data_IF_404931852268
#
_entry.id   IF_404931852268
#
_cell.length_a   1.000
_cell.length_b   1.000
_cell.length_c   1.000
_cell.angle_alpha   90.00
_cell.angle_beta   90.00
_cell.angle_gamma   90.00
#
_symmetry.space_group_name_H-M   'P 1'
#
loop_
_entity.id
_entity.type
_entity.pdbx_description
1 polymer ?
#
# COMPACT_ATOMS: atom_id res chain seq x y z
N UNK A 1 -19.68 51.09 -25.21
CA UNK A 1 -19.64 50.84 -23.69
C UNK A 1 -20.86 49.99 -23.34
N UNK A 2 -19.97 48.76 -23.04
CA UNK A 2 -20.97 47.95 -21.78
C UNK A 2 -19.66 46.87 -21.35
N UNK A 3 -19.68 47.09 -20.10
CA UNK A 3 -18.37 46.41 -19.49
C UNK A 3 -18.89 44.59 -18.89
N UNK A 4 -18.47 43.63 -19.90
CA UNK A 4 -18.66 42.74 -19.02
C UNK A 4 -17.60 42.01 -18.23
N UNK A 5 -17.98 42.01 -17.07
CA UNK A 5 -17.05 41.30 -15.88
C UNK A 5 -16.66 39.71 -15.60
N UNK A 6 -15.41 39.59 -15.50
CA UNK A 6 -14.70 38.62 -15.61
C UNK A 6 -15.32 37.99 -14.56
N UNK A 7 -15.48 36.50 -13.91
CA UNK A 7 -16.02 36.03 -12.93
C UNK A 7 -14.93 34.94 -13.31
N UNK A 8 -13.58 34.84 -12.70
CA UNK A 8 -12.59 33.86 -12.42
C UNK A 8 -12.81 32.93 -11.55
N UNK A 9 -13.51 31.33 -11.54
CA UNK A 9 -13.95 30.71 -10.35
C UNK A 9 -12.35 29.73 -10.26
N UNK A 10 -11.89 30.37 -8.84
CA UNK A 10 -10.64 29.25 -8.47
C UNK A 10 -11.36 28.08 -7.50
N UNK A 11 -11.21 26.86 -8.50
CA UNK A 11 -11.17 25.56 -7.91
C UNK A 11 -9.62 25.63 -6.53
N UNK A 12 -10.28 25.45 -5.20
CA UNK A 12 -9.27 25.56 -4.37
C UNK A 12 -9.16 23.95 -4.01
N UNK A 13 -7.95 22.79 -4.64
CA UNK A 13 -7.72 21.80 -4.24
C UNK A 13 -7.66 21.65 -2.74
N UNK A 14 -8.57 21.26 -2.01
CA UNK A 14 -8.04 20.58 -1.06
C UNK A 14 -7.57 19.87 -0.51
N UNK A 15 -6.36 20.09 -0.67
CA UNK A 15 -5.04 18.94 -0.30
C UNK A 15 -5.60 18.48 1.16
N UNK A 16 -6.30 17.11 1.43
CA UNK A 16 -6.32 16.36 2.46
C UNK A 16 -5.12 15.63 3.02
N UNK A 17 -4.53 17.10 4.53
CA UNK A 17 -3.49 16.79 5.09
C UNK A 17 -4.16 15.04 6.01
N UNK A 18 -3.68 14.05 5.78
CA UNK A 18 -3.09 12.67 6.60
C UNK A 18 -3.15 13.26 7.80
N UNK A 19 -3.93 12.26 8.86
CA UNK A 19 -3.61 12.23 10.65
C UNK A 19 -2.48 11.90 10.24
N UNK A 20 -2.02 12.30 11.46
CA UNK A 20 -0.66 11.88 12.17
C UNK A 20 -1.04 10.68 13.19
N UNK A 21 -0.77 9.23 12.30
CA UNK A 21 -1.33 7.92 13.84
C UNK A 21 -2.16 6.93 11.99
N UNK A 22 -2.22 7.34 11.06
CA UNK A 22 -2.78 6.71 9.58
C UNK A 22 -1.56 5.73 9.36
N UNK A 23 -1.66 4.45 9.73
CA UNK A 23 -0.56 3.52 9.43
C UNK A 23 -1.02 3.17 8.00
N UNK A 24 -0.28 2.91 6.76
CA UNK A 24 -0.27 2.26 5.30
C UNK A 24 0.24 1.05 6.06
N UNK A 25 -0.50 -0.05 5.08
CA UNK A 25 -0.06 -1.31 4.93
C UNK A 25 0.40 -2.09 3.57
N UNK A 26 1.28 -2.25 2.82
CA UNK A 26 1.52 -3.25 2.02
C UNK A 26 1.02 -4.65 1.70
N UNK A 27 -0.09 -5.25 1.25
CA UNK A 27 -0.38 -6.21 0.87
C UNK A 27 0.59 -7.15 -0.50
N UNK A 28 1.69 -7.88 0.15
CA UNK A 28 2.28 -8.71 -0.75
C UNK A 28 1.99 -10.37 -0.05
N UNK A 29 1.55 -10.56 -1.84
CA UNK A 29 0.79 -12.14 -1.45
C UNK A 29 2.27 -13.41 -1.08
N UNK A 30 3.02 -12.71 -0.45
CA UNK A 30 4.46 -13.63 -0.21
C UNK A 30 4.32 -14.59 0.97
N UNK A 31 3.96 -15.84 0.12
CA UNK A 31 4.13 -17.55 0.68
C UNK A 31 5.08 -16.71 2.04
N UNK A 32 4.74 -17.18 3.28
CA UNK A 32 5.70 -16.95 4.17
C UNK A 32 6.27 -18.56 4.47
N UNK A 33 7.56 -18.34 3.63
CA UNK A 33 8.38 -19.29 3.98
C UNK A 33 9.01 -18.72 5.54
N UNK A 34 8.83 -19.07 6.66
CA UNK A 34 8.98 -18.67 7.87
C UNK A 34 8.07 -18.75 9.36
N UNK A 35 8.31 -20.01 9.68
CA UNK A 35 7.53 -20.04 10.93
C UNK A 35 6.63 -19.61 11.14
N UNK A 36 5.25 -19.89 11.15
CA UNK A 36 4.09 -19.79 11.88
C UNK A 36 3.05 -18.69 10.80
N UNK A 37 1.96 -18.90 10.75
CA UNK A 37 0.77 -18.33 10.04
C UNK A 37 0.54 -18.49 8.66
N UNK A 38 -0.39 -18.46 8.27
CA UNK A 38 -0.99 -19.15 6.96
C UNK A 38 -0.67 -19.81 5.80
N UNK A 39 -1.05 -21.26 6.08
CA UNK A 39 -1.02 -22.32 5.08
C UNK A 39 -1.93 -21.65 3.83
N UNK A 40 -1.46 -21.58 2.73
CA UNK A 40 -2.08 -20.90 1.47
C UNK A 40 -2.86 -22.56 1.01
N UNK A 41 -3.19 -23.40 2.20
CA UNK A 41 -4.59 -24.30 2.00
C UNK A 41 -5.69 -23.75 2.71
N UNK A 42 -5.11 -22.84 3.66
CA UNK A 42 -6.48 -22.11 4.59
C UNK A 42 -7.80 -21.67 3.69
N UNK A 43 -8.76 -22.01 3.92
CA UNK A 43 -10.01 -21.45 2.81
C UNK A 43 -9.57 -20.06 3.46
N UNK A 44 -10.50 -19.18 2.76
CA UNK A 44 -10.16 -17.55 2.17
C UNK A 44 -11.19 -17.33 3.55
N UNK A 45 -10.56 -16.02 4.49
CA UNK A 45 -11.57 -16.26 5.97
C UNK A 45 -12.87 -16.30 5.44
N UNK A 46 -13.78 -17.18 6.49
CA UNK A 46 -15.57 -16.92 5.51
C UNK A 46 -15.97 -16.02 6.08
N UNK A 47 -15.42 -14.75 6.68
CA UNK A 47 -15.67 -13.69 7.25
C UNK A 47 -14.55 -13.17 7.04
N UNK A 48 -14.33 -12.09 6.08
CA UNK A 48 -13.79 -10.93 5.46
C UNK A 48 -14.83 -9.80 4.94
N UNK A 49 -13.95 -8.93 5.32
CA UNK A 49 -14.08 -7.46 4.17
C UNK A 49 -13.42 -7.77 3.08
N UNK A 50 -14.49 -7.94 1.85
CA UNK A 50 -13.57 -7.59 0.69
C UNK A 50 -13.71 -6.24 -0.13
N UNK A 51 -12.52 -5.44 -0.20
CA UNK A 51 -12.76 -4.29 -0.85
C UNK A 51 -11.44 -4.08 -2.18
N UNK A 52 -11.84 -2.95 -2.87
CA UNK A 52 -10.56 -2.70 -3.65
C UNK A 52 -9.07 -1.84 -2.94
N UNK A 53 -8.09 -1.90 -2.84
CA UNK A 53 -6.98 -1.39 -2.35
C UNK A 53 -6.58 -0.09 -2.42
N UNK A 54 -6.17 0.42 -1.57
CA UNK A 54 -6.17 1.94 -1.85
C UNK A 54 -5.15 2.51 -2.93
N UNK A 55 -3.74 1.66 -3.26
CA UNK A 55 -3.06 1.93 -4.16
C UNK A 55 -2.94 0.68 -4.52
N UNK A 56 -2.32 0.50 -5.52
CA UNK A 56 -1.17 -0.53 -6.64
C UNK A 56 0.13 -0.21 -6.09
N UNK A 57 0.83 -0.83 -5.98
CA UNK A 57 2.69 -0.69 -5.39
C UNK A 57 3.59 -1.04 -6.26
N UNK A 58 4.45 -0.86 -6.29
CA UNK A 58 5.75 -1.19 -7.43
C UNK A 58 6.77 -0.88 -6.39
N UNK A 59 8.04 -1.99 -6.36
CA UNK A 59 9.32 -1.16 -6.02
C UNK A 59 10.07 -1.22 -7.21
N UNK A 60 11.05 0.43 -7.02
CA UNK A 60 11.91 0.79 -7.72
C UNK A 60 13.28 0.91 -7.26
N UNK A 61 14.46 0.38 -8.22
CA UNK A 61 15.23 0.34 -7.40
C UNK A 61 16.62 1.86 -8.50
N UNK A 62 17.09 2.70 -7.95
CA UNK A 62 17.77 3.50 -8.70
C UNK A 62 19.67 2.62 -8.41
N UNK A 63 20.05 2.66 -9.44
CA UNK A 63 21.10 2.41 -9.71
C UNK A 63 22.38 2.90 -9.79
N UNK A 64 23.40 3.42 -9.68
CA UNK A 64 24.28 3.90 -10.29
C UNK A 64 25.77 2.97 -10.49
N UNK A 65 26.14 3.57 -11.82
CA UNK A 65 27.97 2.64 -11.93
C UNK A 65 28.75 3.68 -12.36
N UNK A 66 28.79 4.49 -11.72
CA UNK A 66 30.01 5.73 -11.72
C UNK A 66 30.98 4.97 -10.73
N UNK A 67 32.44 5.15 -11.17
CA UNK A 67 33.40 4.73 -10.78
C UNK A 67 33.68 5.36 -9.48
N UNK A 68 33.74 6.79 -9.22
CA UNK A 68 33.62 7.39 -8.20
C UNK A 68 32.74 7.27 -7.37
N UNK A 69 32.91 6.90 -6.42
CA UNK A 69 31.74 6.62 -5.00
C UNK A 69 30.78 7.89 -4.38
N UNK A 70 31.77 8.78 -4.74
CA UNK A 70 30.99 9.96 -3.70
C UNK A 70 30.19 10.57 -5.15
N UNK A 71 30.73 10.49 -6.48
CA UNK A 71 29.84 10.96 -7.44
C UNK A 71 28.67 10.12 -7.76
N UNK A 72 28.73 8.89 -7.59
CA UNK A 72 27.67 7.96 -7.76
C UNK A 72 26.58 8.05 -6.76
N UNK A 73 26.77 8.38 -5.68
CA UNK A 73 25.64 9.02 -4.55
C UNK A 73 25.03 9.95 -5.25
N UNK A 74 26.05 10.63 -5.64
CA UNK A 74 25.99 12.42 -5.39
C UNK A 74 24.51 11.75 -6.35
N UNK A 75 24.93 11.48 -7.58
CA UNK A 75 23.83 11.26 -9.03
C UNK A 75 22.40 10.64 -9.10
N UNK A 76 22.91 9.40 -7.85
CA UNK A 76 21.69 8.47 -7.60
C UNK A 76 20.62 9.38 -6.62
N UNK A 77 21.08 9.96 -5.84
CA UNK A 77 20.35 10.94 -4.87
C UNK A 77 19.90 12.15 -5.60
N UNK A 78 20.21 12.47 -6.11
CA UNK A 78 20.09 13.97 -7.58
C UNK A 78 18.91 12.83 -8.20
N UNK A 79 18.79 11.59 -8.26
CA UNK A 79 17.60 10.96 -9.68
C UNK A 79 16.69 11.15 -8.57
N UNK A 80 16.82 10.50 -7.61
CA UNK A 80 15.49 10.51 -6.71
C UNK A 80 15.05 11.84 -5.80
N UNK A 81 15.69 13.21 -5.63
CA UNK A 81 14.88 14.04 -5.87
C UNK A 81 14.34 14.52 -6.87
N UNK A 82 14.97 14.12 -7.89
CA UNK A 82 14.37 14.41 -9.65
C UNK A 82 12.79 13.92 -9.22
N UNK A 83 12.55 12.46 -9.01
CA UNK A 83 11.92 11.57 -8.72
C UNK A 83 10.58 12.06 -7.76
N UNK A 84 11.30 12.55 -7.08
CA UNK A 84 10.17 13.72 -5.77
C UNK A 84 9.69 14.56 -6.43
N UNK A 85 10.24 15.27 -6.90
CA UNK A 85 9.87 16.92 -7.72
C UNK A 85 8.67 16.33 -8.81
N UNK A 86 9.25 15.20 -9.44
CA UNK A 86 8.28 14.83 -10.88
C UNK A 86 7.16 14.10 -10.11
N UNK A 87 6.98 13.85 -9.11
CA UNK A 87 5.59 12.56 -8.72
C UNK A 87 4.75 13.74 -8.15
N UNK A 88 4.64 14.72 -7.87
CA UNK A 88 4.01 15.82 -7.24
C UNK A 88 2.57 16.04 -8.54
N UNK A 89 3.35 16.21 -9.69
CA UNK A 89 2.70 16.57 -11.00
C UNK A 89 2.01 15.04 -11.38
N UNK A 90 2.56 13.64 -11.75
CA UNK A 90 2.63 13.15 -11.97
C UNK A 90 0.98 11.75 -11.57
N UNK A 91 0.62 11.89 -10.46
CA UNK A 91 -0.21 11.33 -10.19
C UNK A 91 0.00 9.88 -9.34
N UNK A 92 1.11 9.85 -8.97
CA UNK A 92 1.85 8.95 -8.00
C UNK A 92 2.63 9.90 -6.98
N UNK A 93 2.55 8.56 -6.03
CA UNK A 93 3.37 9.13 -4.39
C UNK A 93 4.55 8.04 -4.33
N UNK A 94 5.47 8.36 -3.78
CA UNK A 94 6.75 7.96 -3.54
C UNK A 94 7.07 7.39 -2.30
N UNK A 95 7.44 6.06 -1.73
CA UNK A 95 7.33 6.07 -0.08
C UNK A 95 8.60 4.95 -0.03
N UNK A 96 8.66 4.64 1.26
CA UNK A 96 10.03 3.96 1.72
C UNK A 96 9.19 3.29 2.90
N UNK A 97 9.73 2.01 3.15
CA UNK A 97 9.61 0.59 3.80
C UNK A 97 9.34 -0.35 3.09
N UNK A 98 8.97 -1.34 4.18
CA UNK A 98 8.47 -2.97 3.22
C UNK A 98 7.28 -3.61 4.19
N UNK A 99 7.20 -3.56 5.15
CA UNK A 99 5.15 -3.65 5.69
C UNK A 99 4.71 -2.17 6.25
N UNK A 100 5.43 -1.09 6.45
CA UNK A 100 4.82 -0.25 6.96
C UNK A 100 5.60 1.03 6.07
N UNK A 101 4.67 1.65 5.30
CA UNK A 101 4.61 2.37 4.20
C UNK A 101 5.37 3.83 4.72
N UNK A 102 5.76 4.53 4.95
CA UNK A 102 6.27 5.82 4.97
C UNK A 102 6.76 6.96 3.82
N UNK A 103 6.13 8.06 3.74
CA UNK A 103 5.68 8.98 2.61
C UNK A 103 8.10 9.28 1.97
N UNK A 104 8.22 8.94 0.99
CA UNK A 104 9.20 9.28 0.73
C UNK A 104 9.23 11.11 0.24
N UNK A 105 10.05 11.87 0.85
CA UNK A 105 10.15 13.41 1.24
C UNK A 105 11.48 14.33 0.27
N UNK A 106 11.49 15.38 0.53
CA UNK A 106 12.44 16.02 0.05
C UNK A 106 13.56 16.13 1.56
N UNK A 107 13.04 15.78 2.41
CA UNK A 107 13.32 16.04 3.95
C UNK A 107 14.37 14.66 4.53
N UNK A 108 13.54 13.47 3.93
CA UNK A 108 14.17 12.13 4.44
C UNK A 108 14.85 11.41 3.01
N UNK A 109 14.88 11.72 1.83
CA UNK A 109 15.39 11.18 0.65
C UNK A 109 16.26 10.73 0.40
N UNK A 110 17.26 11.45 1.97
CA UNK A 110 19.01 10.83 2.10
C UNK A 110 19.39 9.80 2.90
N UNK A 111 18.16 9.28 3.63
CA UNK A 111 18.10 8.52 4.47
C UNK A 111 18.05 7.01 4.00
N UNK A 112 17.86 7.10 2.58
CA UNK A 112 17.74 6.07 2.10
C UNK A 112 19.07 5.21 2.10
N UNK A 113 19.26 3.69 2.25
CA UNK A 113 20.26 3.04 2.41
C UNK A 113 20.59 2.90 1.22
N UNK A 114 21.83 2.65 0.80
CA UNK A 114 22.83 2.28 -0.47
C UNK A 114 23.31 0.90 0.14
N UNK A 115 23.16 0.17 -0.77
CA UNK A 115 23.13 -0.75 -0.78
C UNK A 115 24.15 -1.24 -2.12
N UNK A 116 25.34 -2.03 -1.65
CA UNK A 116 25.98 -2.55 -2.93
C UNK A 116 25.65 -3.64 -3.97
N UNK A 117 25.86 -3.65 -4.42
CA UNK A 117 25.31 -4.79 -5.97
C UNK A 117 26.14 -6.13 -5.63
N UNK A 118 25.34 -7.26 -5.22
CA UNK A 118 26.50 -8.93 -4.84
C UNK A 118 27.37 -8.93 -5.86
N UNK A 119 27.48 -8.61 -7.29
CA UNK A 119 27.89 -9.28 -8.16
C UNK A 119 29.16 -7.56 -8.90
N UNK A 120 28.95 -6.85 -8.09
CA UNK A 120 29.22 -5.34 -8.75
C UNK A 120 29.86 -4.34 -8.01
N UNK A 121 31.19 -4.66 -7.11
CA UNK A 121 31.57 -3.08 -6.72
C UNK A 121 32.21 -2.27 -6.64
N UNK A 122 31.46 -1.80 -8.28
CA UNK A 122 31.67 -0.58 -8.23
C UNK A 122 30.37 -0.18 -8.88
N UNK A 123 28.86 -0.69 -8.48
CA UNK A 123 28.27 -0.55 -8.41
C UNK A 123 27.17 -0.14 -7.17
N UNK A 124 26.20 0.71 -6.70
CA UNK A 124 25.64 1.25 -5.94
C UNK A 124 23.88 1.52 -6.24
N UNK A 125 22.74 1.01 -5.12
CA UNK A 125 21.97 0.65 -5.52
C UNK A 125 20.64 1.07 -3.99
N UNK A 126 19.51 2.38 -4.57
CA UNK A 126 18.78 2.94 -3.84
C UNK A 126 16.99 2.29 -4.09
N UNK A 127 16.44 1.14 -3.02
CA UNK A 127 15.07 0.79 -3.30
C UNK A 127 14.35 1.53 -2.33
N UNK A 128 13.23 1.82 -3.41
CA UNK A 128 12.07 2.61 -3.01
C UNK A 128 10.52 2.20 -3.49
N UNK A 129 9.48 2.52 -3.00
CA UNK A 129 8.45 2.49 -3.52
C UNK A 129 7.26 3.53 -4.47
N UNK A 130 7.15 3.23 -5.21
CA UNK A 130 5.91 3.89 -5.86
C UNK A 130 4.57 3.60 -5.87
N UNK A 131 3.68 4.43 -5.62
CA UNK A 131 2.29 4.28 -5.15
C UNK A 131 1.09 4.85 -6.39
N UNK A 132 0.06 4.48 -6.60
CA UNK A 132 -0.63 5.06 -8.05
C UNK A 132 -1.98 4.35 -7.40
N UNK A 133 -3.03 5.68 -7.06
CA UNK A 133 -4.44 5.62 -6.38
C UNK A 133 -5.30 4.26 -7.43
N UNK A 134 -5.75 3.67 -6.62
CA UNK A 134 -6.80 2.59 -7.32
C UNK A 134 -8.22 2.99 -7.12
N UNK A 135 -8.70 3.57 -8.16
CA UNK A 135 -10.05 3.84 -7.98
C UNK A 135 -10.86 2.49 -7.43
N UNK A 136 -12.22 2.89 -7.09
CA UNK A 136 -12.78 1.41 -6.62
C UNK A 136 -13.85 1.21 -8.11
N UNK A 137 -13.19 -0.28 -7.84
CA UNK A 137 -13.86 -1.02 -9.26
C UNK A 137 -12.92 -0.77 -10.23
N UNK A 138 -11.86 -0.20 -9.60
CA UNK A 138 -10.59 0.90 -11.28
C UNK A 138 -9.80 -0.34 -11.89
N UNK A 139 -9.45 -0.57 -12.96
CA UNK A 139 -8.38 -1.11 -13.44
C UNK A 139 -6.95 -1.14 -13.05
N UNK A 140 -6.51 -2.25 -12.45
CA UNK A 140 -5.02 -1.94 -12.57
C UNK A 140 -4.22 -1.97 -13.23
N UNK A 141 -4.41 -1.87 -14.40
CA UNK A 141 -3.84 -2.27 -15.62
C UNK A 141 -3.52 -0.55 -15.67
N UNK A 142 -4.64 0.23 -15.17
CA UNK A 142 -4.00 1.48 -15.52
C UNK A 142 -3.13 2.56 -14.75
N UNK A 143 -3.06 1.78 -13.04
CA UNK A 143 -2.06 2.20 -12.31
C UNK A 143 -0.71 1.74 -12.38
N UNK A 144 -0.41 0.70 -13.09
CA UNK A 144 0.59 -0.01 -13.68
C UNK A 144 1.60 1.11 -14.85
N UNK A 145 0.11 1.47 -15.91
CA UNK A 145 0.93 2.63 -16.96
C UNK A 145 1.42 3.91 -16.27
N UNK A 146 0.45 4.07 -15.80
CA UNK A 146 1.17 5.41 -14.71
C UNK A 146 2.62 5.44 -14.04
N UNK A 147 2.33 4.48 -13.19
CA UNK A 147 3.60 3.81 -12.75
C UNK A 147 5.22 4.03 -13.85
N UNK A 148 4.34 2.88 -14.75
CA UNK A 148 5.75 2.82 -16.45
C UNK A 148 5.83 4.12 -16.89
N UNK A 149 4.70 5.15 -16.68
CA UNK A 149 5.09 6.30 -17.28
C UNK A 149 5.67 7.26 -16.86
N UNK A 150 5.81 7.06 -15.65
CA UNK A 150 6.62 7.91 -14.65
C UNK A 150 8.06 7.78 -13.98
N UNK A 151 8.37 6.39 -14.20
CA UNK A 151 9.06 5.58 -14.34
C UNK A 151 10.29 6.40 -15.63
N UNK A 152 9.87 6.04 -16.88
CA UNK A 152 10.23 6.98 -17.75
C UNK A 152 10.42 8.29 -18.36
N UNK A 153 9.47 9.15 -17.39
CA UNK A 153 9.74 10.36 -17.45
C UNK A 153 10.55 11.18 -16.36
N UNK A 154 11.44 10.61 -15.18
CA UNK A 154 12.11 10.77 -14.15
C UNK A 154 13.62 10.78 -15.18
N UNK A 155 14.08 12.06 -15.30
CA UNK A 155 15.33 12.56 -16.02
C UNK A 155 16.55 11.56 -15.61
N UNK A 156 17.68 11.17 -16.52
CA UNK A 156 18.51 10.26 -16.03
C UNK A 156 19.65 11.76 -15.51
N UNK A 157 20.67 10.88 -14.66
CA UNK A 157 21.32 12.26 -13.60
C UNK A 157 22.60 11.56 -13.45
N UNK A 158 23.92 11.74 -14.80
CA UNK A 158 25.11 11.23 -14.67
C UNK A 158 24.69 9.36 -15.15
N UNK A 159 25.08 8.51 -14.18
CA UNK A 159 25.21 7.34 -14.95
C UNK A 159 24.11 6.84 -13.77
N UNK A 160 23.29 7.37 -13.03
CA UNK A 160 22.47 6.48 -13.07
C UNK A 160 20.84 6.55 -13.16
N UNK A 161 20.15 5.22 -12.61
CA UNK A 161 19.24 4.80 -14.09
C UNK A 161 18.37 4.42 -12.97
N UNK A 162 16.75 4.48 -13.63
CA UNK A 162 15.49 4.31 -12.58
C UNK A 162 15.08 2.87 -13.41
N UNK A 163 15.12 1.54 -12.30
CA UNK A 163 14.04 0.51 -13.02
C UNK A 163 12.52 0.44 -12.00
N UNK A 164 12.21 -0.33 -12.72
CA UNK A 164 11.02 -0.98 -11.61
C UNK A 164 11.74 -2.56 -11.36
N UNK A 165 11.23 -2.88 -10.20
CA UNK A 165 11.82 -3.92 -9.55
C UNK A 165 10.69 -4.91 -9.24
N UNK A 166 10.27 -6.38 -8.66
CA UNK A 166 9.62 -6.95 -8.32
C UNK A 166 7.93 -7.02 -9.15
N UNK A 167 7.21 -7.80 -8.42
CA UNK A 167 5.93 -7.47 -8.97
C UNK A 167 5.01 -6.58 -8.02
N UNK A 168 3.92 -6.17 -8.75
CA UNK A 168 2.63 -5.35 -8.43
C UNK A 168 2.28 -5.74 -6.94
N UNK A 169 2.14 -5.13 -5.60
CA UNK A 169 1.54 -5.18 -4.76
C UNK A 169 0.52 -4.60 -4.76
N UNK A 170 -0.07 -4.63 -3.49
CA UNK A 170 -1.69 -3.56 -3.14
C UNK A 170 -1.12 -2.76 -1.88
N UNK A 171 -1.95 -1.80 -1.32
CA UNK A 171 -1.54 -1.46 -0.46
C UNK A 171 -2.59 -0.70 0.47
N UNK A 172 -3.02 -1.00 1.41
CA UNK A 172 -4.16 -0.39 2.41
C UNK A 172 -3.99 0.81 3.52
N UNK A 173 -4.56 1.91 3.30
CA UNK A 173 -4.15 2.80 4.56
C UNK A 173 -5.18 2.75 5.28
N UNK A 174 -4.26 2.73 6.76
CA UNK A 174 -5.12 2.51 7.81
C UNK A 174 -6.28 1.44 8.26
N UNK A 175 -5.60 0.57 7.88
CA UNK A 175 -6.84 -0.82 7.94
C UNK A 175 -8.04 -1.12 9.47
N UNK A 176 -7.67 -0.58 10.98
CA UNK A 176 -8.17 -0.56 11.53
C UNK A 176 -9.20 0.12 11.85
N UNK A 177 -9.51 1.00 10.95
CA UNK A 177 -10.48 2.34 10.42
C UNK A 177 -11.85 0.68 10.04
N UNK A 178 -11.63 -0.01 9.42
CA UNK A 178 -12.67 -1.01 9.24
C UNK A 178 -13.19 -2.01 10.40
N UNK A 179 -12.24 -1.62 11.26
CA UNK A 179 -12.67 -3.08 12.61
C UNK A 179 -14.12 -3.01 12.61
N UNK A 180 -15.26 -1.88 12.64
CA UNK A 180 -16.78 -2.10 13.20
C UNK A 180 -17.39 -2.58 12.17
N UNK A 181 -16.85 -2.62 10.79
CA UNK A 181 -17.62 -3.10 9.67
C UNK A 181 -16.83 -4.74 9.72
N UNK A 182 -15.99 -5.08 9.57
CA UNK A 182 -15.62 -6.77 10.48
C UNK A 182 -16.24 -6.99 11.43
N UNK A 183 -16.48 -6.09 12.74
CA UNK A 183 -17.47 -6.88 13.62
C UNK A 183 -19.10 -6.60 13.40
N UNK A 184 -19.25 -5.96 12.28
CA UNK A 184 -20.85 -6.45 12.48
C UNK A 184 -20.73 -7.69 11.04
N UNK A 185 -20.26 -8.10 10.34
CA UNK A 185 -19.71 -8.98 9.59
C UNK A 185 -20.31 -10.17 10.55
N UNK A 186 -19.29 -10.20 11.47
CA UNK A 186 -19.05 -11.40 12.56
C UNK A 186 -19.61 -11.68 13.23
N UNK A 187 -20.87 -10.37 13.80
CA UNK A 187 -22.00 -10.12 14.60
C UNK A 187 -23.10 -10.60 13.70
N UNK A 188 -23.27 -10.83 12.28
CA UNK A 188 -24.28 -11.12 11.95
C UNK A 188 -23.94 -12.28 11.66
N UNK A 189 -23.03 -13.46 11.41
CA UNK A 189 -22.85 -14.64 11.06
C UNK A 189 -23.01 -15.51 12.20
N UNK A 190 -22.79 -14.85 13.34
CA UNK A 190 -22.55 -15.57 14.59
C UNK A 190 -23.93 -15.67 15.06
N UNK A 191 -24.88 -14.10 14.71
CA UNK A 191 -26.13 -14.33 14.96
C UNK A 191 -27.72 -15.02 14.12
N UNK A 192 -26.79 -15.20 13.51
CA UNK A 192 -27.52 -15.69 11.96
C UNK A 192 -27.44 -17.45 12.47
N UNK A 193 -26.08 -17.60 12.42
CA UNK A 193 -25.68 -19.43 12.72
C UNK A 193 -26.59 -19.70 13.95
N UNK A 194 -26.36 -18.56 15.74
CA UNK A 194 -27.27 -18.95 16.93
C UNK A 194 -28.84 -19.23 16.27
N UNK A 195 -29.37 -18.68 15.57
CA UNK A 195 -30.82 -18.14 14.94
C UNK A 195 -31.10 -19.74 14.48
N UNK A 196 -30.29 -20.42 13.94
CA UNK A 196 -30.61 -21.99 13.77
C UNK A 196 -30.59 -22.99 14.67
N UNK A 197 -30.40 -22.52 15.68
CA UNK A 197 -30.68 -23.44 16.75
C UNK A 197 -31.78 -23.02 18.06
N UNK A 198 -32.12 -21.94 17.74
CA UNK A 198 -33.74 -21.64 18.30
C UNK A 198 -33.51 -20.45 19.70
N UNK A 199 -34.30 -19.87 19.86
CA UNK A 199 -33.93 -18.81 21.12
C UNK A 199 -33.29 -19.00 22.41
N UNK A 200 -32.80 -20.53 22.99
CA UNK A 200 -32.59 -20.77 24.00
C UNK A 200 -30.95 -20.38 23.51
N UNK A 201 -30.12 -20.06 22.61
CA UNK A 201 -29.26 -20.22 22.03
C UNK A 201 -28.54 -18.89 22.03
N UNK A 202 -27.28 -18.74 22.28
CA UNK A 202 -26.39 -17.46 22.77
C UNK A 202 -25.51 -17.77 22.03
N UNK A 203 -24.26 -16.97 21.26
CA UNK A 203 -23.04 -16.82 20.87
C UNK A 203 -22.00 -16.35 21.67
N UNK A 204 -21.01 -17.42 22.20
CA UNK A 204 -19.95 -16.26 22.80
C UNK A 204 -18.59 -15.95 21.52
N UNK A 205 -17.75 -15.03 21.17
CA UNK A 205 -17.57 -14.69 20.31
C UNK A 205 -15.86 -14.50 21.07
N UNK A 206 -14.78 -14.97 20.14
CA UNK A 206 -13.55 -14.82 21.04
C UNK A 206 -12.75 -13.84 19.47
N UNK A 207 -11.62 -12.93 20.86
CA UNK A 207 -10.58 -12.44 19.38
C UNK A 207 -10.84 -11.17 18.38
N UNK A 208 -12.10 -10.54 19.48
CA UNK A 208 -12.56 -9.45 18.78
C UNK A 208 -11.70 -8.28 19.06
N UNK A 209 -10.52 -8.65 19.96
CA UNK A 209 -9.83 -7.73 20.66
C UNK A 209 -8.26 -8.14 19.90
N UNK A 210 -8.07 -8.82 19.14
CA UNK A 210 -6.91 -8.40 17.78
C UNK A 210 -7.24 -8.13 16.88
N UNK A 211 -5.79 -7.51 16.52
CA UNK A 211 -4.91 -6.96 15.15
C UNK A 211 -6.22 -7.22 14.19
N UNK A 212 -6.69 -6.37 12.88
CA UNK A 212 -7.19 -6.82 11.55
C UNK A 212 -5.63 -7.34 10.92
N UNK A 213 -6.49 -8.58 10.53
CA UNK A 213 -5.12 -9.02 9.66
C UNK A 213 -5.69 -8.66 7.75
N UNK A 214 -4.77 -8.77 7.00
CA UNK A 214 -5.27 -8.74 5.37
C UNK A 214 -4.29 -9.41 4.67
N UNK A 215 -5.00 -9.83 3.34
CA UNK A 215 -4.05 -10.62 2.20
C UNK A 215 -4.92 -9.83 0.77
N UNK A 216 -4.61 -10.47 -0.61
CA UNK A 216 -4.88 -10.12 -1.66
C UNK A 216 -5.74 -10.77 -1.72
N UNK A 217 -6.97 -10.33 -2.67
CA UNK A 217 -7.79 -11.04 -2.83
C UNK A 217 -8.24 -11.56 -4.95
N UNK A 218 -7.75 -10.44 -5.13
CA UNK A 218 -7.61 -10.28 -6.63
C UNK A 218 -6.23 -9.15 -7.24
N UNK A 219 -6.41 -8.53 -8.25
CA UNK A 219 -5.20 -7.85 -8.86
C UNK A 219 -5.65 -6.65 -8.13
N UNK A 220 -6.89 -6.29 -7.96
CA UNK A 220 -6.98 -4.80 -7.34
C UNK A 220 -7.67 -4.85 -5.75
N UNK A 221 -8.04 -6.03 -5.35
CA UNK A 221 -8.68 -6.49 -4.25
C UNK A 221 -7.72 -6.95 -3.41
N UNK A 222 -8.52 -6.52 -1.84
CA UNK A 222 -7.79 -7.41 -0.58
C UNK A 222 -9.09 -7.61 0.15
N UNK A 223 -8.94 -8.68 1.11
CA UNK A 223 -9.73 -8.90 2.28
C UNK A 223 -9.44 -8.31 3.60
N UNK A 224 -9.86 -8.02 4.11
CA UNK A 224 -9.90 -7.30 5.98
C UNK A 224 -10.06 -7.94 6.48
N UNK A 225 -9.89 -9.18 7.60
CA UNK A 225 -10.70 -9.96 8.59
C UNK A 225 -9.94 -10.00 9.82
N UNK A 226 -10.96 -10.31 11.07
CA UNK A 226 -10.37 -10.64 12.42
C UNK A 226 -9.84 -12.09 12.55
N UNK A 227 -9.27 -13.02 13.10
CA UNK A 227 -8.94 -14.08 13.21
C UNK A 227 -9.84 -14.42 14.35
N UNK A 228 -11.29 -14.63 14.34
CA UNK A 228 -11.93 -15.18 15.47
C UNK A 228 -12.55 -16.32 15.21
N UNK A 229 -13.15 -16.58 16.52
CA UNK A 229 -13.67 -17.95 16.64
C UNK A 229 -15.19 -18.00 17.56
N UNK A 230 -16.21 -18.43 17.02
CA UNK A 230 -17.29 -18.19 18.34
C UNK A 230 -18.09 -19.84 18.15
N UNK A 231 -18.51 -19.75 19.61
CA UNK A 231 -19.10 -21.02 20.15
C UNK A 231 -20.81 -21.07 20.03
N UNK A 232 -21.77 -21.35 20.34
CA UNK A 232 -22.96 -21.31 19.73
C UNK A 232 -23.00 -21.95 21.53
N UNK A 233 -23.94 -21.97 22.64
CA UNK A 233 -24.42 -22.03 23.65
C UNK A 233 -25.73 -21.94 24.07
N UNK A 234 -26.54 -22.63 25.15
CA UNK A 234 -27.72 -22.28 25.80
C UNK A 234 -27.61 -20.77 26.60
N UNK A 235 -28.33 -20.22 26.61
CA UNK A 235 -29.22 -19.65 27.30
C UNK A 235 -29.68 -20.06 28.71
N UNK A 236 -28.57 -20.40 29.65
CA UNK A 236 -28.80 -20.86 31.15
C UNK A 236 -28.79 -19.28 31.93
#
# INVERSE_FOLDING_TARGET
MRLFCTALSAFTLCAVAMPAGAQEVVVTANRARGGGYMDTSAPSPALALRRTADFAVLQVKVTGDTRDPAKRREEIYAMIRGAIVLAQKSGVELATGETIVEPLTLANYQSLILTDDDDRDDTQAASFLIKSALSQGGDPKAALERIARFVREVPAVGRAEMKTEGEMTLSVVNPEQYRGQIVALVAADATGSAGKFGDDYRVQVQGLDRRIQWGRASLSEVYLYLPVSYVILPKN
#
